data_IF_548857501023
#
_entry.id   IF_548857501023
#
_cell.length_a   1.000
_cell.length_b   1.000
_cell.length_c   1.000
_cell.angle_alpha   90.00
_cell.angle_beta   90.00
_cell.angle_gamma   90.00
#
_symmetry.space_group_name_H-M   'P 1'
#
loop_
_entity.id
_entity.type
_entity.pdbx_description
1 polymer ?
#
# COMPACT_ATOMS: atom_id res chain seq x y z
N UNK A 1 -1.62 14.84 -24.47
CA UNK A 1 -0.60 14.25 -22.44
C UNK A 1 -2.30 14.29 -21.76
N UNK A 2 -3.12 13.16 -21.02
CA UNK A 2 -4.16 13.52 -20.16
C UNK A 2 -3.83 14.49 -19.09
N UNK A 3 -4.82 15.47 -19.53
CA UNK A 3 -4.57 16.61 -17.85
C UNK A 3 -5.45 15.83 -16.74
N UNK A 4 -4.66 15.51 -15.77
CA UNK A 4 -5.38 15.27 -14.49
C UNK A 4 -4.80 16.00 -13.43
N UNK A 5 -5.42 16.34 -12.73
CA UNK A 5 -5.27 16.55 -11.09
C UNK A 5 -5.70 15.88 -9.84
N UNK A 6 -5.36 15.49 -8.67
CA UNK A 6 -5.36 14.76 -7.54
C UNK A 6 -5.52 15.78 -6.51
N UNK A 7 -6.85 15.57 -5.47
CA UNK A 7 -6.50 15.96 -4.54
C UNK A 7 -7.10 15.02 -3.16
N UNK A 8 -6.03 15.15 -2.06
CA UNK A 8 -6.94 14.32 -1.07
C UNK A 8 -8.05 14.78 -0.42
N UNK A 9 -9.09 14.18 -0.56
CA UNK A 9 -10.11 14.86 0.89
C UNK A 9 -10.72 14.36 2.30
N UNK A 10 -9.94 13.33 1.70
CA UNK A 10 -9.67 12.45 3.40
C UNK A 10 -8.77 11.29 3.34
N UNK A 11 -7.57 11.98 4.25
CA UNK A 11 -6.24 11.21 4.61
C UNK A 11 -6.71 9.77 4.80
N UNK A 12 -8.10 9.26 5.64
CA UNK A 12 -8.17 7.70 5.90
C UNK A 12 -7.51 7.45 7.37
N UNK A 13 -7.29 6.07 7.52
CA UNK A 13 -6.79 5.61 9.35
C UNK A 13 -5.94 4.46 8.74
N UNK A 14 -4.48 4.77 9.57
CA UNK A 14 -3.75 3.94 9.38
C UNK A 14 -4.07 2.51 10.64
N UNK A 15 -4.52 1.34 10.27
CA UNK A 15 -4.61 0.27 11.37
C UNK A 15 -3.95 -0.52 11.70
N UNK A 16 -3.59 -1.08 12.63
CA UNK A 16 -2.52 -1.66 12.46
C UNK A 16 -2.46 -3.37 12.46
N UNK A 17 -3.49 -3.82 12.81
CA UNK A 17 -3.37 -4.83 11.78
C UNK A 17 -3.20 -5.29 10.13
N UNK A 18 -3.61 -4.30 9.53
CA UNK A 18 -3.92 -4.21 8.23
C UNK A 18 -2.37 -3.73 7.52
N UNK A 19 -2.04 -2.85 8.50
CA UNK A 19 -0.54 -1.60 7.97
C UNK A 19 0.78 -2.57 8.46
N UNK A 20 0.65 -3.10 10.11
CA UNK A 20 2.20 -3.78 10.41
C UNK A 20 1.77 -5.12 10.53
N UNK A 21 0.32 -6.30 9.99
CA UNK A 21 0.39 -7.05 10.42
C UNK A 21 0.39 -8.20 9.28
N UNK A 22 0.34 -9.68 9.02
CA UNK A 22 0.90 -10.13 8.27
C UNK A 22 0.15 -9.98 6.66
N UNK A 23 -0.52 -9.40 6.85
CA UNK A 23 -0.93 -9.07 5.17
C UNK A 23 -0.63 -7.29 4.84
N UNK A 24 0.07 -6.95 5.83
CA UNK A 24 0.64 -5.37 5.56
C UNK A 24 1.01 -4.68 3.89
N UNK A 25 2.23 -6.43 3.48
CA UNK A 25 2.18 -6.11 1.71
C UNK A 25 1.34 -5.47 1.18
N UNK A 26 -0.11 -5.52 1.01
CA UNK A 26 -1.20 -4.88 0.37
C UNK A 26 -1.46 -3.68 0.43
N UNK A 27 -1.20 -3.13 2.07
CA UNK A 27 -1.52 -2.04 2.49
C UNK A 27 -0.17 -0.98 1.98
N UNK A 28 0.60 -1.20 1.21
CA UNK A 28 2.30 -0.39 1.41
C UNK A 28 2.09 -0.64 -0.15
N UNK A 29 2.23 0.92 -0.59
CA UNK A 29 2.71 0.74 -2.38
C UNK A 29 4.13 1.71 -2.59
N UNK A 30 5.12 0.51 -3.17
CA UNK A 30 6.06 1.04 -3.74
C UNK A 30 6.03 2.56 -4.96
N UNK A 31 5.96 3.11 -4.83
CA UNK A 31 6.40 4.52 -5.46
C UNK A 31 7.91 4.42 -6.38
N UNK A 32 8.17 4.75 -8.11
CA UNK A 32 8.97 4.79 -8.57
C UNK A 32 10.00 6.05 -7.67
N UNK A 33 10.81 6.33 -6.85
CA UNK A 33 11.82 6.96 -6.26
C UNK A 33 12.88 6.78 -6.91
N UNK A 34 13.45 6.62 -8.40
CA UNK A 34 14.76 6.70 -9.14
C UNK A 34 15.44 7.08 -7.80
N UNK A 35 16.65 6.63 -7.57
CA UNK A 35 17.61 7.11 -7.22
C UNK A 35 18.79 6.24 -6.68
N UNK A 36 19.34 5.33 -7.38
CA UNK A 36 20.55 4.23 -7.33
C UNK A 36 20.38 3.81 -5.54
N UNK A 37 19.03 3.98 -4.92
CA UNK A 37 19.45 3.15 -3.57
C UNK A 37 19.03 1.38 -3.88
N UNK A 38 19.55 0.72 -2.97
CA UNK A 38 20.01 -0.67 -2.92
C UNK A 38 18.51 -0.96 -2.56
N UNK A 39 17.09 -0.34 -1.89
CA UNK A 39 15.99 -0.38 -1.30
C UNK A 39 15.33 0.74 -1.95
N UNK A 40 13.58 0.42 -2.00
CA UNK A 40 12.55 1.01 -2.18
C UNK A 40 11.44 1.35 -1.14
N UNK A 41 11.44 2.58 -0.87
CA UNK A 41 10.64 3.35 0.13
C UNK A 41 8.96 3.08 -0.47
N UNK A 42 8.29 2.81 0.77
CA UNK A 42 7.07 2.34 0.64
C UNK A 42 6.03 3.05 1.17
N UNK A 43 4.41 3.81 0.34
CA UNK A 43 3.62 4.64 1.04
C UNK A 43 2.26 3.91 1.51
N UNK A 44 1.74 4.16 2.64
CA UNK A 44 0.76 3.58 2.91
C UNK A 44 -0.63 4.18 2.28
N UNK A 45 -1.62 2.80 2.35
CA UNK A 45 -2.79 2.99 1.89
C UNK A 45 -3.51 3.17 3.02
N UNK A 46 -4.07 4.10 3.61
CA UNK A 46 -4.77 4.43 4.54
C UNK A 46 -6.57 3.73 4.51
N UNK A 47 -6.55 3.59 5.08
CA UNK A 47 -8.15 2.95 4.74
C UNK A 47 -9.35 3.99 4.98
N UNK A 48 -10.27 4.11 3.90
CA UNK A 48 -10.67 5.26 3.97
C UNK A 48 -10.61 5.99 3.69
N UNK A 49 -9.50 6.60 2.70
CA UNK A 49 -8.43 7.50 2.01
C UNK A 49 -9.67 7.62 0.80
N UNK A 50 -9.95 8.59 0.90
CA UNK A 50 -10.38 9.76 -0.18
C UNK A 50 -9.95 10.32 -1.51
N UNK A 51 -9.66 10.34 -2.82
CA UNK A 51 -8.93 11.51 -3.59
C UNK A 51 -10.35 11.69 -4.35
N UNK A 52 -10.11 13.17 -4.91
CA UNK A 52 -10.67 13.78 -6.42
C UNK A 52 -9.76 13.43 -6.96
N UNK A 53 -9.79 12.44 -8.04
CA UNK A 53 -8.98 12.62 -9.14
C UNK A 53 -10.09 13.39 -10.29
N UNK A 54 -9.55 14.70 -11.01
CA UNK A 54 -10.00 15.50 -12.38
C UNK A 54 -9.92 15.24 -13.52
N UNK A 55 -10.53 14.68 -14.09
CA UNK A 55 -9.51 14.04 -15.90
C UNK A 55 -10.63 14.41 -16.52
N UNK A 56 -9.91 15.21 -17.59
CA UNK A 56 -10.88 15.48 -18.44
C UNK A 56 -11.93 16.63 -17.98
N UNK A 57 -11.87 17.43 -16.97
CA UNK A 57 -12.73 18.23 -16.29
C UNK A 57 -13.45 17.80 -15.86
N UNK A 58 -13.86 16.42 -15.33
CA UNK A 58 -14.26 15.70 -15.10
C UNK A 58 -14.10 15.04 -13.45
N UNK A 59 -14.77 15.04 -12.29
CA UNK A 59 -14.11 14.66 -10.97
C UNK A 59 -14.61 13.14 -10.57
N UNK A 60 -13.59 12.81 -10.00
CA UNK A 60 -13.79 11.09 -9.53
C UNK A 60 -13.57 11.68 -8.16
N UNK A 61 -14.43 10.43 -7.41
CA UNK A 61 -14.21 10.83 -5.87
C UNK A 61 -13.61 9.06 -6.07
N UNK A 62 -12.21 8.29 -5.37
CA UNK A 62 -11.99 7.66 -5.09
C UNK A 62 -12.21 6.70 -3.46
N UNK A 63 -12.05 6.05 -3.50
CA UNK A 63 -12.48 5.45 -1.89
C UNK A 63 -11.63 4.15 -1.90
N UNK A 64 -10.78 4.12 -0.48
CA UNK A 64 -10.42 3.19 -0.04
C UNK A 64 -11.19 2.13 0.57
N UNK A 65 -11.44 0.91 0.68
CA UNK A 65 -12.42 0.33 1.56
C UNK A 65 -11.31 -1.08 1.57
N UNK A 66 -11.76 -1.98 2.81
CA UNK A 66 -11.31 -3.05 3.13
C UNK A 66 -12.38 -4.22 2.48
N UNK A 67 -11.66 -5.16 2.00
CA UNK A 67 -12.16 -6.22 2.12
C UNK A 67 -10.75 -7.66 1.83
N UNK A 68 -11.48 -8.08 3.06
CA UNK A 68 -10.85 -9.30 3.80
C UNK A 68 -9.55 -8.49 4.27
N UNK A 69 -8.52 -9.09 3.77
CA UNK A 69 -7.26 -8.42 4.24
C UNK A 69 -6.42 -7.46 2.94
N UNK A 70 -7.16 -7.03 2.13
CA UNK A 70 -6.62 -6.28 1.23
C UNK A 70 -7.63 -4.93 1.26
N UNK A 71 -6.64 -3.58 0.48
CA UNK A 71 -7.51 -2.98 0.20
C UNK A 71 -8.06 -2.94 -1.63
N UNK A 72 -9.07 -2.57 -1.40
CA UNK A 72 -10.04 -2.40 -2.45
C UNK A 72 -10.85 -0.96 -3.15
N UNK A 73 -11.17 -0.83 -3.65
CA UNK A 73 -11.19 0.85 -4.33
C UNK A 73 -12.97 0.83 -5.29
N UNK A 74 -13.63 1.73 -4.84
CA UNK A 74 -15.34 2.16 -4.91
C UNK A 74 -14.48 3.58 -5.46
N UNK A 75 -14.83 3.89 -6.86
CA UNK A 75 -15.11 5.14 -8.17
C UNK A 75 -16.52 5.51 -7.89
N UNK A 76 -16.45 6.57 -7.11
CA UNK A 76 -17.75 7.14 -7.68
C UNK A 76 -17.95 9.13 -8.45
N UNK A 77 -18.63 9.53 -9.70
CA UNK A 77 -18.80 10.44 -10.24
C UNK A 77 -20.14 10.86 -10.62
N UNK A 78 -20.63 12.53 -9.74
CA UNK A 78 -22.05 12.70 -10.06
C UNK A 78 -23.04 11.40 -9.42
N UNK A 79 -23.63 10.75 -10.02
CA UNK A 79 -24.44 9.96 -9.75
C UNK A 79 -24.21 8.64 -9.38
N UNK A 80 -23.43 8.38 -10.20
CA UNK A 80 -22.44 7.14 -10.57
C UNK A 80 -21.47 6.55 -9.61
N UNK A 81 -21.70 5.50 -9.63
CA UNK A 81 -20.77 4.26 -8.53
C UNK A 81 -20.70 3.39 -9.03
N UNK A 82 -18.96 2.49 -8.94
CA UNK A 82 -18.72 1.01 -9.15
C UNK A 82 -18.89 0.45 -8.41
N UNK A 83 -19.27 -1.26 -8.24
CA UNK A 83 -18.52 -1.91 -7.72
C UNK A 83 -17.67 -1.89 -6.90
N UNK A 84 -17.31 -2.71 -6.13
CA UNK A 84 -16.25 -2.97 -5.58
C UNK A 84 -15.06 -3.01 -6.45
N UNK A 85 -13.40 -2.88 -6.84
CA UNK A 85 -12.72 -3.09 -7.64
C UNK A 85 -11.04 -3.14 -6.98
N UNK A 86 -10.06 -4.10 -7.50
CA UNK A 86 -9.27 -4.58 -6.99
C UNK A 86 -8.33 -2.97 -7.19
N UNK A 87 -8.33 -2.33 -7.87
CA UNK A 87 -7.34 -1.14 -8.18
C UNK A 87 -8.24 0.08 -8.54
N UNK A 88 -7.75 1.12 -7.92
CA UNK A 88 -7.96 2.72 -8.55
C UNK A 88 -8.06 2.78 -10.09
N UNK A 89 -7.25 2.43 -10.38
CA UNK A 89 -7.12 2.50 -12.12
C UNK A 89 -8.42 1.61 -12.78
N UNK A 90 -8.83 0.66 -12.13
CA UNK A 90 -9.81 0.15 -12.90
C UNK A 90 -11.13 0.58 -12.29
N UNK A 91 -11.26 0.97 -11.00
CA UNK A 91 -12.52 1.42 -10.31
C UNK A 91 -13.20 2.88 -11.18
N UNK A 92 -11.94 3.87 -11.81
CA UNK A 92 -12.14 4.97 -12.67
C UNK A 92 -12.43 4.92 -13.80
N UNK A 93 -11.74 3.81 -14.53
CA UNK A 93 -11.93 3.54 -15.64
C UNK A 93 -13.29 2.57 -15.97
N UNK A 94 -13.79 1.91 -15.24
CA UNK A 94 -15.49 1.94 -15.33
C UNK A 94 -16.08 2.93 -15.37
N UNK A 95 -16.23 3.63 -13.87
CA UNK A 95 -17.13 4.45 -14.10
C UNK A 95 -17.17 5.82 -15.12
N UNK A 96 -15.86 6.21 -15.39
CA UNK A 96 -15.35 6.84 -16.94
C UNK A 96 -16.17 6.13 -18.50
N UNK A 97 -15.77 5.08 -18.45
CA UNK A 97 -16.39 4.03 -19.91
C UNK A 97 -18.09 4.11 -19.20
N UNK A 98 -19.01 4.08 -18.45
CA UNK A 98 -20.28 4.31 -18.04
C UNK A 98 -20.66 5.98 -18.57
N UNK A 99 -19.46 7.17 -18.11
CA UNK A 99 -20.44 8.45 -18.09
C UNK A 99 -20.29 8.53 -19.33
N UNK A 100 -19.03 8.29 -19.64
CA UNK A 100 -18.78 8.90 -21.44
C UNK A 100 -18.51 7.87 -22.46
N UNK A 101 -19.13 6.23 -22.49
CA UNK A 101 -19.06 5.64 -23.87
C UNK A 101 -17.61 5.43 -24.04
N UNK A 102 -16.21 5.65 -23.43
CA UNK A 102 -14.95 5.72 -23.99
C UNK A 102 -14.42 5.26 -22.98
N UNK A 103 -13.17 4.42 -22.97
CA UNK A 103 -12.32 4.13 -22.43
C UNK A 103 -10.99 4.96 -21.81
N UNK A 104 -11.01 5.68 -20.48
CA UNK A 104 -9.52 6.23 -20.25
C UNK A 104 -8.85 5.24 -19.52
N UNK A 105 -7.40 5.68 -19.67
CA UNK A 105 -6.58 4.40 -18.83
C UNK A 105 -5.65 5.44 -17.90
N UNK A 106 -5.52 5.24 -16.65
CA UNK A 106 -4.56 5.98 -15.89
C UNK A 106 -4.25 5.06 -14.93
N UNK A 107 -2.60 5.47 -14.45
CA UNK A 107 -2.28 4.55 -13.88
C UNK A 107 -2.93 4.74 -12.34
N UNK A 108 -3.10 3.39 -11.71
CA UNK A 108 -3.69 3.48 -10.32
C UNK A 108 -2.37 4.47 -9.38
N UNK A 109 -1.40 4.29 -9.39
CA UNK A 109 -0.25 5.17 -8.31
C UNK A 109 -1.05 6.97 -8.70
N UNK A 110 -1.07 6.96 -10.26
CA UNK A 110 -1.42 8.75 -10.72
C UNK A 110 -2.80 8.88 -10.00
N UNK A 111 -4.06 7.72 -9.91
CA UNK A 111 -5.18 8.24 -9.96
C UNK A 111 -5.69 8.84 -8.43
N UNK A 112 -4.20 7.53 -7.30
CA UNK A 112 -4.33 8.46 -5.81
C UNK A 112 -3.50 9.30 -5.46
N UNK A 113 -2.72 10.00 -6.26
CA UNK A 113 -1.76 11.32 -6.31
C UNK A 113 -0.22 11.05 -5.54
N UNK A 114 -0.04 9.39 -5.49
CA UNK A 114 1.44 9.10 -5.06
C UNK A 114 2.88 9.57 -6.27
N UNK A 115 1.93 10.46 -7.35
CA UNK A 115 3.05 11.14 -7.95
C UNK A 115 3.23 12.52 -7.05
N UNK A 116 2.63 13.28 -6.73
CA UNK A 116 2.61 14.34 -5.87
C UNK A 116 3.26 13.85 -4.42
N UNK A 117 4.59 14.95 -4.19
CA UNK A 117 5.03 14.38 -3.17
C UNK A 117 4.74 15.32 -1.54
N UNK A 118 3.36 16.35 -1.60
CA UNK A 118 2.81 16.85 -0.46
C UNK A 118 2.00 15.46 -0.31
N UNK A 119 0.99 14.64 -1.29
CA UNK A 119 0.30 14.11 -1.14
C UNK A 119 1.27 12.83 -0.27
N UNK A 120 2.32 12.11 -0.86
CA UNK A 120 2.99 11.36 -0.48
C UNK A 120 3.43 11.97 1.27
N UNK A 121 4.27 13.16 1.69
CA UNK A 121 4.24 13.42 2.90
C UNK A 121 3.39 13.77 4.18
N UNK A 122 2.01 13.70 3.55
CA UNK A 122 0.68 13.80 4.48
C UNK A 122 0.13 12.29 4.57
N UNK A 123 0.62 11.63 3.47
CA UNK A 123 0.39 9.97 4.20
C UNK A 123 1.31 9.49 4.93
N UNK A 124 2.20 10.19 4.95
CA UNK A 124 3.42 9.63 6.15
C UNK A 124 3.62 10.25 7.19
N UNK A 125 2.65 11.47 7.61
CA UNK A 125 2.23 12.10 9.02
C UNK A 125 2.72 11.51 10.31
N UNK A 126 1.63 10.51 10.09
CA UNK A 126 1.59 9.62 11.24
C UNK A 126 2.49 7.91 11.33
N UNK A 127 3.66 8.40 10.45
CA UNK A 127 4.23 6.89 10.74
C UNK A 127 5.50 7.74 11.88
N UNK A 128 5.86 6.72 12.22
CA UNK A 128 7.31 6.50 12.95
C UNK A 128 8.64 5.96 12.70
N UNK A 129 8.08 4.91 11.51
CA UNK A 129 9.24 4.34 10.60
C UNK A 129 8.79 4.31 9.03
N UNK A 130 9.40 4.49 8.38
CA UNK A 130 9.04 4.62 6.63
C UNK A 130 9.10 3.64 6.29
N UNK A 131 8.41 2.44 5.92
CA UNK A 131 8.26 0.93 5.43
C UNK A 131 9.33 0.88 4.46
N UNK A 132 10.03 0.23 4.16
CA UNK A 132 10.70 -0.71 3.13
C UNK A 132 11.23 -1.81 2.68
N UNK A 133 10.94 -1.65 1.31
CA UNK A 133 11.40 -3.32 0.71
C UNK A 133 12.79 -3.41 -0.14
N UNK A 134 13.27 -4.45 0.27
CA UNK A 134 14.92 -4.92 -0.47
C UNK A 134 14.85 -6.10 -0.82
N UNK A 135 16.12 -6.43 -1.87
CA UNK A 135 15.97 -7.84 -1.86
C UNK A 135 17.21 -8.43 -1.18
N UNK A 136 17.16 -9.61 -0.94
CA UNK A 136 17.94 -10.74 -0.80
C UNK A 136 17.64 -12.17 -0.91
N UNK A 137 19.15 -11.70 -2.45
CA UNK A 137 18.86 -13.19 -3.47
C UNK A 137 17.70 -13.08 -3.92
N UNK A 138 16.94 -14.11 -3.99
CA UNK A 138 15.54 -13.93 -4.70
C UNK A 138 14.06 -13.50 -3.78
N UNK A 139 14.23 -13.10 -2.76
CA UNK A 139 13.54 -12.57 -1.31
C UNK A 139 13.14 -10.91 -1.81
N UNK A 140 12.01 -10.86 -1.74
CA UNK A 140 11.68 -9.60 -1.67
C UNK A 140 11.19 -9.28 -0.20
N UNK A 141 12.10 -8.86 0.66
CA UNK A 141 11.88 -8.72 2.24
C UNK A 141 10.75 -6.78 2.28
N UNK A 142 9.93 -6.68 2.74
CA UNK A 142 9.44 -5.21 3.31
C UNK A 142 10.01 -5.45 4.67
N UNK A 143 10.48 -4.44 5.56
CA UNK A 143 10.46 -4.09 6.71
C UNK A 143 9.78 -2.67 7.52
N UNK A 144 8.42 -2.89 8.10
CA UNK A 144 7.13 -2.30 8.60
C UNK A 144 7.64 -1.42 10.30
N UNK A 145 8.50 -2.20 10.82
CA UNK A 145 9.12 -1.70 12.10
C UNK A 145 10.51 -2.11 12.10
N UNK A 146 11.37 -1.17 12.79
CA UNK A 146 12.23 -1.59 13.95
C UNK A 146 12.36 -1.21 15.27
N UNK A 147 12.41 -2.29 15.78
CA UNK A 147 13.42 -2.75 17.40
C UNK A 147 14.62 -3.01 17.37
N UNK A 148 15.03 -2.00 18.87
CA UNK A 148 16.91 -2.83 19.46
C UNK A 148 16.63 -2.80 20.30
N UNK A 149 18.10 -4.04 20.79
CA UNK A 149 17.81 -4.62 21.62
C UNK A 149 19.40 -4.31 21.98
N UNK A 150 20.10 -5.36 23.38
CA UNK A 150 21.53 -5.64 23.48
C UNK A 150 22.10 -6.56 23.24
N UNK A 151 20.69 -7.29 22.58
CA UNK A 151 21.50 -9.15 22.40
C UNK A 151 22.14 -8.93 21.03
N UNK A 152 23.40 -9.57 21.07
CA UNK A 152 24.43 -9.81 20.09
C UNK A 152 23.87 -10.64 19.17
N UNK A 153 23.19 -11.87 19.45
CA UNK A 153 22.92 -13.08 18.78
C UNK A 153 21.39 -12.47 18.00
N UNK A 154 21.15 -11.63 17.66
CA UNK A 154 20.08 -11.16 16.98
C UNK A 154 20.07 -9.78 16.16
N UNK A 155 21.86 -9.93 16.39
CA UNK A 155 22.88 -8.60 15.52
C UNK A 155 21.97 -7.12 16.19
N UNK A 156 21.66 -7.45 17.68
CA UNK A 156 20.81 -6.13 18.12
C UNK A 156 19.54 -5.85 17.33
N UNK A 157 19.10 -6.72 16.97
CA UNK A 157 17.24 -7.08 16.68
C UNK A 157 16.48 -7.11 18.17
N UNK A 158 15.18 -6.38 18.29
CA UNK A 158 14.82 -6.35 19.42
C UNK A 158 12.88 -6.04 19.56
N UNK A 159 12.22 -5.88 20.52
CA UNK A 159 10.72 -5.87 20.27
C UNK A 159 10.49 -4.97 19.71
N UNK A 160 9.87 -4.72 18.71
CA UNK A 160 9.14 -3.61 17.92
C UNK A 160 9.82 -3.60 16.27
N UNK A 161 11.05 -5.03 16.51
CA UNK A 161 11.40 -5.23 14.86
C UNK A 161 9.84 -6.27 13.94
N UNK A 162 9.61 -5.85 13.04
CA UNK A 162 8.61 -6.21 12.28
C UNK A 162 9.05 -6.33 10.63
N UNK A 163 8.70 -7.53 10.14
CA UNK A 163 9.27 -8.00 8.58
C UNK A 163 8.50 -8.78 7.97
N UNK A 164 7.95 -8.39 6.61
CA UNK A 164 7.44 -9.99 5.94
C UNK A 164 8.24 -10.20 4.50
N UNK A 165 7.86 -11.58 3.66
CA UNK A 165 8.37 -11.64 2.65
C UNK A 165 7.40 -12.79 2.21
N UNK A 166 7.08 -12.51 0.78
CA UNK A 166 6.65 -13.77 0.19
C UNK A 166 7.40 -14.82 -0.73
N UNK A 167 7.63 -16.42 -0.31
CA UNK A 167 8.21 -17.41 -1.01
C UNK A 167 7.13 -18.46 -1.36
N UNK A 168 7.52 -19.12 -2.32
CA UNK A 168 6.97 -20.03 -2.45
C UNK A 168 7.20 -21.47 -1.80
N UNK A 169 7.05 -22.21 -0.97
CA UNK A 169 7.30 -23.33 -0.23
C UNK A 169 6.75 -24.54 -0.63
N UNK A 170 6.87 -25.71 -0.74
CA UNK A 170 6.48 -26.90 -1.40
C UNK A 170 5.27 -26.20 -2.55
N UNK A 171 5.67 -25.94 -3.04
CA UNK A 171 4.23 -25.00 -4.62
C UNK A 171 3.55 -24.72 -3.98
N UNK A 172 3.21 -24.46 -2.56
CA UNK A 172 2.36 -23.02 -2.36
C UNK A 172 2.93 -21.52 -1.88
N UNK A 173 1.90 -20.30 -2.38
CA UNK A 173 2.69 -19.41 -1.95
C UNK A 173 2.23 -19.20 -0.42
N UNK A 174 3.75 -18.53 0.22
CA UNK A 174 3.40 -18.14 1.68
C UNK A 174 3.81 -16.38 2.03
N UNK A 175 3.44 -16.22 2.80
CA UNK A 175 3.60 -15.24 3.52
C UNK A 175 4.10 -15.49 4.67
N UNK A 176 5.86 -15.25 5.08
CA UNK A 176 6.87 -15.15 6.36
C UNK A 176 6.58 -14.24 6.92
N UNK A 177 5.96 -13.72 8.03
CA UNK A 177 5.55 -12.89 8.86
C UNK A 177 7.05 -13.03 10.04
N UNK A 178 7.85 -12.26 10.09
CA UNK A 178 9.14 -12.57 11.36
C UNK A 178 8.90 -11.20 12.29
N UNK A 179 8.66 -11.15 13.81
CA UNK A 179 8.54 -10.22 14.73
C UNK A 179 10.03 -10.63 15.64
N UNK A 180 9.96 -9.91 16.48
CA UNK A 180 10.60 -10.11 17.59
C UNK A 180 9.91 -9.54 19.16
N UNK A 181 9.96 -10.53 20.01
CA UNK A 181 9.49 -10.54 20.97
C UNK A 181 10.24 -10.15 22.38
N UNK A 182 10.48 -10.24 23.89
CA UNK A 182 10.98 -9.57 24.35
C UNK A 182 12.38 -10.60 24.49
N UNK A 183 11.93 -11.95 24.19
CA UNK A 183 12.68 -12.98 25.15
C UNK A 183 12.80 -13.87 23.13
N UNK A 184 12.18 -13.71 22.53
CA UNK A 184 12.47 -14.86 20.73
C UNK A 184 11.98 -13.77 20.05
N UNK A 185 12.84 -14.57 18.50
CA UNK A 185 12.47 -14.30 17.51
C UNK A 185 11.76 -15.24 16.94
N UNK A 186 10.32 -14.85 16.09
CA UNK A 186 9.12 -15.29 15.59
C UNK A 186 9.14 -15.42 14.47
N UNK A 187 8.51 -16.89 13.75
CA UNK A 187 8.05 -16.73 12.26
C UNK A 187 6.95 -17.33 12.15
N UNK A 188 5.72 -16.46 11.43
CA UNK A 188 5.01 -17.16 11.76
C UNK A 188 4.29 -17.66 9.67
N UNK A 189 3.96 -18.28 9.56
CA UNK A 189 3.76 -18.41 8.27
C UNK A 189 2.53 -18.87 7.62
N UNK A 190 1.92 -18.02 6.81
CA UNK A 190 0.37 -17.79 6.83
C UNK A 190 0.20 -18.45 4.93
N UNK A 191 -1.13 -19.00 4.67
CA UNK A 191 -0.92 -20.04 3.43
C UNK A 191 -2.43 -19.45 3.04
N UNK A 192 -3.06 -19.40 2.20
CA UNK A 192 -4.47 -19.14 1.13
C UNK A 192 -4.54 -17.93 1.14
N UNK A 193 -3.66 -16.68 1.35
CA UNK A 193 -4.14 -15.16 1.42
C UNK A 193 -4.06 -14.79 0.01
#
# INVERSE_FOLDING_TARGET
MLKYKVTIILQGKLIQNLHFGPYAKDWWISCPTHNGLTYTLLYPIHLGMKTITTVNQHDFIITVVQNNFEPEYICQSEALQNNICQSSSKAITSIYQQAFSTKTRLDSLLVMGYDDSEICKMLLSDIYFHPYTFKIGNLNVIIFEIGKSNNPDWNYAGKGYRSSFVHNFCKTRMIFFQEFNNNNAIARIYQNF
#
